data_IF_395757622751
#
_entry.id   IF_395757622751
#
_cell.length_a   1.000
_cell.length_b   1.000
_cell.length_c   1.000
_cell.angle_alpha   90.00
_cell.angle_beta   90.00
_cell.angle_gamma   90.00
#
_symmetry.space_group_name_H-M   'P 1'
#
loop_
_entity.id
_entity.type
_entity.pdbx_description
1 polymer ?
#
# COMPACT_ATOMS: atom_id res chain seq x y z
N UNK A 1 13.19 -2.13 13.89
CA UNK A 1 11.68 -1.48 14.33
C UNK A 1 11.94 -0.29 14.68
N UNK A 2 11.50 0.97 13.97
CA UNK A 2 12.13 2.02 14.09
C UNK A 2 11.50 2.85 15.28
N UNK A 3 10.42 2.96 15.58
CA UNK A 3 9.57 3.27 16.92
C UNK A 3 10.42 2.97 17.91
N UNK A 4 10.42 1.81 18.35
CA UNK A 4 11.29 1.43 19.54
C UNK A 4 12.83 2.04 19.91
N UNK A 5 13.35 2.44 18.46
CA UNK A 5 14.58 3.05 19.18
C UNK A 5 14.50 4.42 19.10
N UNK A 6 13.52 5.07 19.17
CA UNK A 6 13.19 6.52 19.96
C UNK A 6 11.93 6.55 21.27
N UNK A 7 12.50 5.15 21.76
CA UNK A 7 11.54 5.07 23.13
C UNK A 7 9.89 5.45 22.69
N UNK A 8 9.41 4.91 21.15
CA UNK A 8 7.81 4.97 21.72
C UNK A 8 7.47 3.70 21.07
N UNK A 9 6.62 3.49 21.94
CA UNK A 9 5.97 1.88 22.10
C UNK A 9 5.02 1.73 20.99
N UNK A 10 5.41 0.73 20.16
CA UNK A 10 4.52 0.28 18.78
C UNK A 10 3.21 -0.52 18.91
N UNK A 11 3.02 -1.02 20.01
CA UNK A 11 1.75 -1.77 20.30
C UNK A 11 0.41 -0.56 20.93
N UNK A 12 1.14 0.41 21.52
CA UNK A 12 -0.17 1.41 22.07
C UNK A 12 -0.79 1.68 21.11
N UNK A 13 -1.79 1.71 21.67
CA UNK A 13 -3.31 2.11 19.96
C UNK A 13 -3.65 3.19 19.91
N UNK A 14 -2.92 4.45 20.84
CA UNK A 14 -2.52 5.52 19.76
C UNK A 14 -1.51 6.24 19.38
N UNK A 15 -0.43 5.02 18.85
CA UNK A 15 0.76 5.45 17.99
C UNK A 15 -0.36 4.41 16.70
N UNK A 16 -0.68 3.14 16.84
CA UNK A 16 -1.25 2.49 15.71
C UNK A 16 -2.45 3.27 15.04
N UNK A 17 -3.19 4.23 15.79
CA UNK A 17 -4.03 4.80 14.92
C UNK A 17 -3.57 5.86 14.50
N UNK A 18 -2.63 6.45 14.82
CA UNK A 18 -2.22 8.17 14.08
C UNK A 18 -1.52 7.33 12.98
N UNK A 19 -0.90 5.68 13.34
CA UNK A 19 0.10 5.49 11.90
C UNK A 19 -1.16 5.10 10.86
N UNK A 20 -2.27 4.70 11.23
CA UNK A 20 -3.17 4.32 9.86
C UNK A 20 -3.78 5.37 9.60
N UNK A 21 -4.17 6.39 10.43
CA UNK A 21 -4.21 7.60 9.44
C UNK A 21 -3.57 8.51 9.01
N UNK A 22 -2.68 8.40 9.41
CA UNK A 22 -0.74 9.09 8.45
C UNK A 22 -1.06 8.23 7.47
N UNK A 23 -1.10 6.61 7.12
CA UNK A 23 -0.51 6.00 5.91
C UNK A 23 -1.32 6.26 5.40
N UNK A 24 -2.87 6.10 5.52
CA UNK A 24 -3.77 6.09 4.29
C UNK A 24 -4.00 7.62 3.83
N UNK A 25 -3.60 8.88 4.40
CA UNK A 25 -3.49 9.96 3.80
C UNK A 25 -2.02 10.18 2.50
N UNK A 26 -1.12 9.94 4.02
CA UNK A 26 0.15 10.25 2.53
C UNK A 26 -0.01 9.01 1.46
N UNK A 27 -0.51 7.82 1.59
CA UNK A 27 -0.73 6.89 0.40
C UNK A 27 -1.15 8.02 -1.00
N UNK A 28 -2.29 8.66 -1.13
CA UNK A 28 -2.64 9.24 -1.97
C UNK A 28 -1.34 10.15 -2.49
N UNK A 29 -0.59 10.99 -1.91
CA UNK A 29 0.67 11.78 -2.48
C UNK A 29 1.68 10.98 -2.79
N UNK A 30 1.66 9.46 -2.90
CA UNK A 30 2.99 8.47 -3.22
C UNK A 30 2.87 7.82 -4.92
N UNK A 31 1.08 8.28 -5.29
CA UNK A 31 0.68 7.70 -6.78
C UNK A 31 1.37 8.06 -7.57
N UNK A 32 1.71 9.45 -7.49
CA UNK A 32 2.41 10.72 -8.34
C UNK A 32 3.92 10.78 -8.88
N UNK A 33 4.46 10.14 -7.70
CA UNK A 33 5.97 10.76 -7.45
C UNK A 33 7.04 9.15 -7.97
N UNK A 34 7.97 9.66 -8.66
CA UNK A 34 9.02 8.23 -8.47
C UNK A 34 9.55 7.85 -7.67
N UNK A 35 9.51 6.69 -7.11
CA UNK A 35 10.60 5.89 -6.31
C UNK A 35 10.14 5.27 -5.05
N UNK A 36 8.81 4.61 -5.42
CA UNK A 36 8.32 3.04 -5.07
C UNK A 36 8.21 3.01 -3.57
N UNK A 37 8.53 2.20 -3.08
CA UNK A 37 8.61 1.72 -1.97
C UNK A 37 9.71 2.86 -0.65
N UNK A 38 10.65 3.41 -0.60
CA UNK A 38 11.43 4.31 -0.09
C UNK A 38 10.49 5.53 0.18
N UNK A 39 10.17 6.80 -0.98
CA UNK A 39 9.21 7.51 -0.46
C UNK A 39 8.59 7.53 -0.02
N UNK A 40 7.41 6.47 -0.40
CA UNK A 40 6.41 6.34 0.48
C UNK A 40 6.94 6.47 2.31
N UNK A 41 7.68 5.62 2.61
CA UNK A 41 8.69 5.18 3.68
C UNK A 41 9.39 6.75 4.52
N UNK A 42 9.93 7.03 3.63
CA UNK A 42 10.51 9.13 3.93
C UNK A 42 9.33 9.75 4.84
N UNK A 43 8.24 9.62 3.41
CA UNK A 43 6.89 10.61 4.25
C UNK A 43 6.45 10.33 5.25
N UNK A 44 5.96 9.19 5.34
CA UNK A 44 5.56 8.40 6.87
C UNK A 44 6.52 8.70 8.39
N UNK A 45 8.08 8.63 7.63
CA UNK A 45 8.63 8.77 8.70
C UNK A 45 8.44 10.33 9.37
N UNK A 46 8.95 11.10 8.29
CA UNK A 46 9.08 12.65 7.99
C UNK A 46 7.82 12.96 8.90
N UNK A 47 6.49 12.74 8.58
CA UNK A 47 5.28 13.24 9.09
C UNK A 47 4.70 12.68 10.91
N UNK A 48 5.62 11.56 11.09
CA UNK A 48 5.16 10.99 12.54
C UNK A 48 6.60 11.53 12.86
N UNK A 49 7.54 12.56 12.57
CA UNK A 49 8.23 12.86 13.33
C UNK A 49 9.49 12.02 13.79
N UNK A 50 9.65 10.94 13.24
CA UNK A 50 10.60 9.64 12.92
C UNK A 50 11.72 10.02 12.61
N UNK A 51 12.80 9.52 12.63
CA UNK A 51 14.26 9.50 12.13
C UNK A 51 14.12 9.01 10.49
N UNK A 52 14.10 10.12 9.15
CA UNK A 52 14.19 9.48 7.55
C UNK A 52 15.13 8.54 7.44
N UNK A 53 16.27 9.12 8.02
CA UNK A 53 17.68 8.15 7.85
C UNK A 53 17.66 6.70 8.23
N UNK A 54 16.91 6.26 8.73
CA UNK A 54 16.14 4.70 9.00
C UNK A 54 15.32 4.25 7.84
N UNK A 55 15.33 5.07 6.87
CA UNK A 55 14.07 4.41 5.36
C UNK A 55 15.65 4.11 5.20
N UNK A 56 16.96 4.66 5.34
CA UNK A 56 18.42 3.97 4.13
C UNK A 56 18.23 2.29 4.85
N UNK A 57 18.11 1.67 5.65
CA UNK A 57 18.07 0.44 5.97
C UNK A 57 17.21 -0.35 5.14
N UNK A 58 15.68 0.11 4.89
CA UNK A 58 14.90 -0.15 4.01
C UNK A 58 15.41 -0.61 2.51
N UNK A 59 16.46 0.55 2.04
CA UNK A 59 16.77 0.44 0.62
C UNK A 59 17.31 -1.33 0.47
N UNK A 60 18.05 -1.80 1.35
CA UNK A 60 18.73 -3.21 1.57
C UNK A 60 17.56 -4.05 0.92
N UNK A 61 16.56 -4.10 1.14
CA UNK A 61 14.90 -5.16 1.30
C UNK A 61 13.72 -4.09 0.17
N UNK A 62 14.19 -3.01 -0.29
CA UNK A 62 13.40 -2.21 -0.89
C UNK A 62 12.62 -3.10 -2.36
N UNK A 63 13.40 -3.99 -2.71
CA UNK A 63 12.70 -4.45 -4.29
C UNK A 63 11.94 -5.59 -3.95
N UNK A 64 11.92 -6.19 -2.68
CA UNK A 64 11.16 -7.35 -1.73
C UNK A 64 9.72 -7.13 -1.16
N UNK A 65 9.77 -5.17 -0.86
CA UNK A 65 8.57 -4.30 0.02
C UNK A 65 8.23 -4.55 -1.50
N UNK A 66 8.74 -3.22 -2.65
CA UNK A 66 8.17 -2.73 -3.47
C UNK A 66 7.22 -3.70 -4.14
N UNK A 67 7.39 -5.39 -4.79
CA UNK A 67 6.77 -6.19 -5.70
C UNK A 67 5.80 -6.25 -4.61
N UNK A 68 5.65 -6.55 -3.22
CA UNK A 68 4.49 -6.98 -2.69
C UNK A 68 3.50 -6.04 -2.65
N UNK A 69 3.78 -4.70 -1.92
CA UNK A 69 2.81 -3.60 -2.40
C UNK A 69 2.67 -3.24 -3.92
N UNK A 70 3.33 -3.63 -4.85
CA UNK A 70 2.84 -3.65 -5.86
C UNK A 70 1.78 -4.32 -6.74
N UNK A 71 1.77 -5.89 -6.21
CA UNK A 71 0.82 -6.79 -6.42
C UNK A 71 -0.14 -6.81 -5.07
N UNK A 72 0.01 -6.51 -4.33
CA UNK A 72 -1.51 -5.86 -3.33
C UNK A 72 -2.16 -4.77 -4.13
N UNK A 73 -1.66 -3.81 -4.28
CA UNK A 73 -2.29 -2.58 -5.11
C UNK A 73 -3.33 -3.07 -6.36
N UNK A 74 -2.53 -3.79 -6.90
CA UNK A 74 -2.97 -4.41 -8.39
C UNK A 74 -4.79 -4.94 -8.12
N UNK A 75 -3.81 -6.17 -6.79
CA UNK A 75 -5.07 -6.71 -6.86
C UNK A 75 -6.36 -6.15 -6.21
N UNK A 76 -6.27 -5.02 -5.53
CA UNK A 76 -7.18 -4.31 -4.75
C UNK A 76 -7.78 -3.58 -5.73
N UNK A 77 -7.07 -3.14 -6.30
CA UNK A 77 -7.78 -2.58 -7.80
C UNK A 77 -8.74 -2.99 -8.49
N UNK A 78 -7.94 -4.71 -8.81
CA UNK A 78 -9.32 -5.26 -9.35
C UNK A 78 -10.36 -5.65 -8.68
N UNK A 79 -9.99 -6.11 -7.59
CA UNK A 79 -11.39 -6.16 -6.98
C UNK A 79 -12.09 -4.97 -6.25
N UNK A 80 -11.83 -4.05 -6.42
CA UNK A 80 -12.52 -2.48 -6.25
C UNK A 80 -13.19 -2.46 -7.45
N UNK A 81 -12.30 -2.66 -8.54
CA UNK A 81 -13.08 -2.88 -9.86
C UNK A 81 -14.11 -3.46 -9.85
N UNK A 82 -14.50 -4.64 -9.76
CA UNK A 82 -15.61 -6.10 -10.06
C UNK A 82 -16.41 -5.72 -8.85
N UNK A 83 -16.30 -5.06 -7.61
CA UNK A 83 -17.17 -4.82 -6.48
C UNK A 83 -18.08 -3.45 -7.09
N UNK A 84 -17.20 -2.35 -7.89
CA UNK A 84 -17.98 -1.22 -7.99
C UNK A 84 -18.85 -1.52 -9.23
N UNK A 85 -18.43 -2.14 -10.36
CA UNK A 85 -19.43 -2.99 -11.24
C UNK A 85 -20.22 -4.05 -10.94
N UNK A 86 -20.44 -4.53 -10.20
CA UNK A 86 -21.59 -4.75 -8.98
C UNK A 86 -22.33 -3.89 -8.76
N UNK A 87 -22.26 -3.10 -7.98
CA UNK A 87 -22.74 -2.26 -7.49
C UNK A 87 -23.72 -1.33 -8.30
N UNK A 88 -22.91 -0.80 -9.64
CA UNK A 88 -23.80 0.08 -10.39
C UNK A 88 -23.97 -0.52 -11.55
N UNK A 89 -24.22 -1.63 -11.81
CA UNK A 89 -25.12 -2.63 -12.54
C UNK A 89 -24.16 -3.25 -13.75
N UNK A 90 -22.88 -2.89 -13.99
CA UNK A 90 -22.09 -2.52 -15.93
C UNK A 90 -21.43 -3.97 -15.17
N UNK A 91 -21.71 -5.06 -14.35
CA UNK A 91 -20.66 -5.77 -14.42
C UNK A 91 -21.31 -6.88 -15.58
N UNK A 92 -20.81 -7.66 -16.32
CA UNK A 92 -21.09 -8.43 -17.58
C UNK A 92 -21.12 -9.89 -16.72
N UNK A 93 -21.79 -10.04 -16.58
CA UNK A 93 -22.06 -11.25 -15.66
C UNK A 93 -21.71 -12.76 -16.61
N UNK A 94 -22.07 -12.92 -18.14
CA UNK A 94 -21.80 -13.85 -19.10
C UNK A 94 -20.26 -13.62 -19.40
N UNK A 95 -19.52 -12.77 -18.79
CA UNK A 95 -17.68 -13.17 -18.85
C UNK A 95 -17.37 -13.54 -17.82
N UNK A 96 -18.21 -12.64 -16.68
CA UNK A 96 -17.52 -13.23 -15.28
C UNK A 96 -17.83 -14.45 -14.80
N UNK A 97 -19.03 -15.12 -15.28
CA UNK A 97 -19.20 -16.75 -14.86
C UNK A 97 -18.77 -17.49 -16.16
N UNK A 98 -18.25 -17.06 -17.41
CA UNK A 98 -18.04 -18.23 -18.62
C UNK A 98 -16.80 -18.86 -17.66
N UNK A 99 -17.12 -19.89 -18.78
CA UNK A 99 -15.62 -21.13 -18.24
C UNK A 99 -14.77 -19.91 -18.94
N UNK A 100 -13.46 -19.82 -18.32
CA UNK A 100 -11.90 -19.57 -18.40
C UNK A 100 -11.66 -19.48 -20.25
N UNK A 101 -12.22 -18.98 -21.09
CA UNK A 101 -11.86 -19.63 -22.85
C UNK A 101 -10.47 -19.30 -22.55
N UNK A 102 -9.31 -20.37 -22.80
CA UNK A 102 -8.70 -20.57 -22.74
C UNK A 102 -7.84 -19.47 -23.23
N UNK A 103 -6.93 -18.20 -22.47
CA UNK A 103 -6.19 -17.34 -23.28
C UNK A 103 -5.21 -18.32 -24.17
N UNK A 104 -5.52 -18.68 -25.08
CA UNK A 104 -4.69 -19.03 -25.96
C UNK A 104 -3.40 -17.78 -26.32
N UNK A 105 -2.79 -17.55 -25.83
CA UNK A 105 -1.58 -16.98 -26.07
C UNK A 105 -0.38 -17.45 -27.18
#
# INVERSE_FOLDING_TARGET
MIAPTVNIDPTSLAFILTLILVVTISSFGVAGVGGGATFAAILVLSTMNLPVALAGLLISVEPLIDMGRTALNVSGSMTAGVVTSRITKELNLNIYNGETQKLEA
#
